data_IF_838070039531
#
_entry.id   IF_838070039531
#
_cell.length_a   1.000
_cell.length_b   1.000
_cell.length_c   1.000
_cell.angle_alpha   90.00
_cell.angle_beta   90.00
_cell.angle_gamma   90.00
#
_symmetry.space_group_name_H-M   'P 1'
#
loop_
_entity.id
_entity.type
_entity.pdbx_description
1 polymer ?
#
# COMPACT_ATOMS: atom_id res chain seq x y z
N UNK A 1 11.64 7.31 12.11
CA UNK A 1 10.29 6.75 11.11
C UNK A 1 10.03 8.05 10.80
N UNK A 2 9.18 8.15 9.27
CA UNK A 2 8.30 9.72 8.73
C UNK A 2 7.76 8.66 7.96
N UNK A 3 6.11 8.73 7.76
CA UNK A 3 5.60 8.47 6.85
C UNK A 3 6.06 9.12 5.87
N UNK A 4 5.73 8.46 4.28
CA UNK A 4 5.80 9.53 3.17
C UNK A 4 4.89 10.13 3.29
N UNK A 5 5.46 11.44 2.04
CA UNK A 5 4.24 12.40 2.01
C UNK A 5 3.24 11.99 1.13
N UNK A 6 3.49 10.58 0.90
CA UNK A 6 2.60 9.91 -0.22
C UNK A 6 1.01 9.47 0.58
N UNK A 7 1.43 8.78 1.93
CA UNK A 7 0.47 8.50 2.77
C UNK A 7 -0.01 9.59 3.53
N UNK A 8 0.44 10.79 3.39
CA UNK A 8 -0.21 11.98 4.14
C UNK A 8 -0.86 12.18 3.58
N UNK A 9 -0.58 12.80 1.94
CA UNK A 9 -1.57 12.92 0.66
C UNK A 9 -2.83 12.18 0.80
N UNK A 10 -3.14 10.73 0.95
CA UNK A 10 -3.67 9.56 0.52
C UNK A 10 -4.60 10.51 2.02
N UNK A 11 -4.52 10.34 3.15
CA UNK A 11 -5.31 10.52 3.81
C UNK A 11 -5.87 11.82 4.35
N UNK A 12 -5.26 12.93 3.84
CA UNK A 12 -6.07 14.30 3.57
C UNK A 12 -6.76 14.45 2.16
N UNK A 13 -6.87 13.50 1.34
CA UNK A 13 -7.26 13.24 0.23
C UNK A 13 -8.96 12.90 0.54
N UNK A 14 -8.66 11.40 1.47
CA UNK A 14 -9.96 11.03 2.04
C UNK A 14 -10.08 12.16 3.24
N UNK A 15 -9.54 12.68 3.71
CA UNK A 15 -10.44 13.14 4.74
C UNK A 15 -11.51 14.61 3.94
N UNK A 16 -10.58 15.22 2.85
CA UNK A 16 -11.57 15.78 2.18
C UNK A 16 -13.07 15.56 1.54
N UNK A 17 -12.79 14.36 0.93
CA UNK A 17 -14.15 13.91 0.50
C UNK A 17 -14.88 13.75 2.04
N UNK A 18 -14.78 13.27 2.81
CA UNK A 18 -15.45 12.75 3.75
C UNK A 18 -15.79 13.96 4.29
N UNK A 19 -15.61 14.80 4.33
CA UNK A 19 -16.52 16.27 5.48
C UNK A 19 -16.71 17.34 4.04
N UNK A 20 -16.97 17.26 2.85
CA UNK A 20 -16.89 18.16 1.96
C UNK A 20 -18.90 18.26 1.85
N UNK A 21 -19.14 19.25 2.23
CA UNK A 21 -20.55 19.89 2.53
C UNK A 21 -21.07 19.38 1.55
N UNK A 22 -21.21 19.05 0.58
CA UNK A 22 -22.11 18.43 -0.54
C UNK A 22 -21.42 16.85 -0.96
N UNK A 23 -21.93 16.02 -0.23
CA UNK A 23 -21.56 14.54 -0.12
C UNK A 23 -22.14 14.07 -2.00
N UNK A 24 -23.02 14.68 -2.83
CA UNK A 24 -23.51 14.04 -4.17
C UNK A 24 -22.99 14.98 -4.96
N UNK A 25 -21.91 16.01 -4.81
CA UNK A 25 -21.31 16.18 -5.86
C UNK A 25 -19.89 15.27 -5.74
N UNK A 26 -19.33 15.69 -7.27
CA UNK A 26 -18.21 15.19 -7.03
C UNK A 26 -16.88 16.26 -6.68
N UNK A 27 -15.82 15.68 -6.64
CA UNK A 27 -14.85 16.71 -5.94
C UNK A 27 -14.27 16.24 -7.23
N UNK A 28 -13.01 17.49 -7.39
CA UNK A 28 -12.18 17.88 -8.16
C UNK A 28 -10.65 17.64 -7.36
N UNK A 29 -9.80 17.22 -8.16
CA UNK A 29 -8.57 16.65 -7.62
C UNK A 29 -8.15 18.03 -7.21
N UNK A 30 -7.69 19.16 -8.61
CA UNK A 30 -7.37 20.53 -8.49
C UNK A 30 -7.92 21.70 -7.16
N UNK A 31 -9.12 21.41 -6.71
CA UNK A 31 -10.03 21.68 -5.59
C UNK A 31 -9.04 21.14 -4.14
N UNK A 32 -8.88 19.86 -3.99
CA UNK A 32 -8.09 18.90 -3.34
C UNK A 32 -7.00 19.60 -3.15
N UNK A 33 -5.93 19.54 -4.43
CA UNK A 33 -4.44 20.29 -4.23
C UNK A 33 -4.23 21.55 -4.17
N UNK A 34 -5.47 22.71 -4.13
CA UNK A 34 -5.43 23.97 -3.53
C UNK A 34 -5.55 24.26 -2.20
N UNK A 35 -6.99 23.13 -1.95
CA UNK A 35 -7.19 23.26 -0.49
C UNK A 35 -5.82 23.14 0.46
N UNK A 36 -4.88 22.38 0.14
CA UNK A 36 -3.94 21.55 1.17
C UNK A 36 -2.75 21.88 0.52
N UNK A 37 -2.76 22.97 -0.54
CA UNK A 37 -1.06 23.36 -1.35
C UNK A 37 -0.15 22.25 -1.42
N UNK A 38 -0.87 21.36 -2.04
CA UNK A 38 -0.07 20.20 -2.58
C UNK A 38 0.15 20.03 -4.32
N UNK A 39 1.14 19.94 -5.31
CA UNK A 39 0.97 19.35 -6.07
C UNK A 39 0.24 18.22 -6.86
N UNK A 40 -0.89 19.07 -7.63
CA UNK A 40 -2.07 18.17 -8.44
C UNK A 40 -1.65 16.82 -9.14
N UNK A 41 -0.17 17.03 -9.41
CA UNK A 41 0.06 15.77 -10.31
C UNK A 41 0.78 14.68 -9.31
N UNK A 42 1.57 14.98 -8.47
CA UNK A 42 1.36 14.20 -7.15
C UNK A 42 -0.36 13.08 -6.55
N UNK A 43 -0.87 14.32 -6.43
CA UNK A 43 -2.36 13.83 -6.00
C UNK A 43 -3.10 12.86 -7.13
N UNK A 44 -2.54 13.12 -8.33
CA UNK A 44 -3.47 12.56 -9.32
C UNK A 44 -2.40 10.56 -9.47
N UNK A 45 -1.64 10.40 -8.84
CA UNK A 45 -1.22 9.18 -8.29
C UNK A 45 -1.53 8.58 -7.73
N UNK A 46 -1.83 9.46 -6.21
CA UNK A 46 -2.10 9.04 -4.87
C UNK A 46 -3.59 8.58 -5.57
N UNK A 47 -4.65 9.34 -5.96
CA UNK A 47 -6.26 9.08 -6.23
C UNK A 47 -6.15 8.06 -6.95
N UNK A 48 -5.26 7.74 -8.17
CA UNK A 48 -5.59 6.82 -9.22
C UNK A 48 -5.39 4.98 -8.34
N UNK A 49 -4.33 5.40 -7.26
CA UNK A 49 -3.95 4.16 -6.56
C UNK A 49 -4.91 4.27 -5.46
N UNK A 50 -5.36 4.91 -4.85
CA UNK A 50 -6.74 4.88 -3.88
C UNK A 50 -7.95 4.34 -4.76
N UNK A 51 -8.01 4.87 -5.92
CA UNK A 51 -8.91 4.28 -6.92
C UNK A 51 -8.86 2.68 -7.19
N UNK A 52 -8.12 2.22 -7.41
CA UNK A 52 -7.49 0.64 -7.61
C UNK A 52 -7.91 0.11 -6.58
N UNK A 53 -7.72 0.54 -5.25
CA UNK A 53 -7.69 -0.19 -4.16
C UNK A 53 -9.02 -0.20 -3.50
N UNK A 54 -10.44 0.66 -4.03
CA UNK A 54 -11.33 0.48 -4.01
C UNK A 54 -11.74 2.03 -2.76
N UNK A 55 -11.45 2.57 -2.60
CA UNK A 55 -11.17 3.82 -1.52
C UNK A 55 -12.44 4.60 -2.24
N UNK A 56 -11.59 5.09 -3.69
CA UNK A 56 -12.49 6.46 -4.22
C UNK A 56 -13.01 5.65 -5.68
N UNK A 57 -14.49 6.13 -5.55
CA UNK A 57 -14.88 6.22 -7.11
C UNK A 57 -14.23 7.67 -8.27
N UNK A 58 -14.00 6.88 -9.40
CA UNK A 58 -13.89 8.47 -10.43
C UNK A 58 -14.64 8.13 -11.49
N UNK A 59 -15.65 9.44 -11.85
CA UNK A 59 -16.63 9.71 -12.97
C UNK A 59 -15.85 10.32 -13.87
N UNK A 60 -15.40 9.62 -15.03
CA UNK A 60 -14.88 10.79 -16.18
C UNK A 60 -15.78 11.66 -16.75
N UNK A 61 -15.70 12.55 -17.63
CA UNK A 61 -16.68 13.62 -18.86
C UNK A 61 -16.26 14.83 -17.93
N UNK A 62 -17.14 15.69 -18.91
CA UNK A 62 -17.48 17.31 -18.30
C UNK A 62 -17.80 17.50 -16.50
N UNK A 63 -18.59 16.83 -16.23
CA UNK A 63 -19.24 16.82 -14.78
C UNK A 63 -18.55 16.07 -13.78
N UNK A 64 -17.29 15.44 -14.90
CA UNK A 64 -16.86 14.08 -13.73
C UNK A 64 -15.77 15.06 -12.28
N UNK A 65 -15.61 13.65 -12.08
CA UNK A 65 -14.37 14.06 -10.37
C UNK A 65 -14.64 13.03 -9.93
N UNK A 66 -13.96 12.83 -8.40
CA UNK A 66 -13.76 11.59 -7.32
C UNK A 66 -14.84 11.91 -6.41
N UNK A 67 -15.28 10.57 -5.76
CA UNK A 67 -16.05 10.98 -4.52
C UNK A 67 -15.20 9.33 -3.96
N UNK A 68 -15.72 9.14 -1.86
CA UNK A 68 -15.60 8.24 -1.59
C UNK A 68 -16.18 7.03 -2.25
N UNK A 69 -16.02 5.61 -2.66
CA UNK A 69 -16.02 4.58 -2.96
C UNK A 69 -17.04 3.49 -1.51
N UNK A 70 -16.52 3.92 -0.39
CA UNK A 70 -16.99 2.97 0.90
C UNK A 70 -17.36 4.40 2.33
N UNK A 71 -17.50 3.85 3.16
CA UNK A 71 -18.11 4.73 4.18
C UNK A 71 -17.32 5.51 4.81
N UNK A 72 -16.96 6.00 5.34
CA UNK A 72 -15.92 6.82 7.03
C UNK A 72 -15.43 5.79 7.86
N UNK A 73 -16.79 5.10 8.28
CA UNK A 73 -16.71 3.93 9.17
C UNK A 73 -15.67 2.47 8.29
N UNK A 74 -15.83 2.19 7.20
CA UNK A 74 -15.24 0.99 6.64
C UNK A 74 -14.15 1.25 6.22
N UNK A 75 -13.41 2.37 6.47
CA UNK A 75 -12.11 3.03 6.03
C UNK A 75 -11.17 2.70 7.15
N UNK A 76 -10.44 1.52 7.45
CA UNK A 76 -9.70 1.72 8.53
C UNK A 76 -8.35 2.00 8.50
N UNK A 77 -7.41 2.84 9.07
CA UNK A 77 -6.69 3.94 8.94
C UNK A 77 -5.27 2.62 9.12
N UNK A 78 -4.90 1.50 9.23
CA UNK A 78 -3.92 0.52 9.92
C UNK A 78 -3.91 0.06 8.11
N UNK A 79 -4.87 -0.77 7.64
CA UNK A 79 -5.50 -0.90 6.57
C UNK A 79 -4.78 -0.40 5.76
N UNK A 80 -5.32 0.70 5.39
CA UNK A 80 -5.23 1.97 4.35
C UNK A 80 -3.52 2.07 4.31
N UNK A 81 -2.90 2.30 5.33
CA UNK A 81 -1.62 2.35 5.94
C UNK A 81 -0.62 1.49 5.42
N UNK A 82 -0.76 0.12 5.29
CA UNK A 82 -0.40 -0.63 5.19
C UNK A 82 -0.29 -1.03 3.65
N UNK A 83 -1.38 -0.75 2.86
CA UNK A 83 -1.54 -0.88 1.81
C UNK A 83 -1.43 0.30 0.30
N UNK A 84 -0.90 1.87 1.25
CA UNK A 84 -0.56 2.63 0.58
C UNK A 84 1.21 3.11 0.64
N UNK A 85 1.23 2.69 2.29
CA UNK A 85 2.43 3.01 2.60
C UNK A 85 3.92 1.68 2.17
N UNK A 86 5.01 2.70 0.53
CA UNK A 86 5.52 1.40 -0.07
C UNK A 86 6.72 0.59 0.89
N UNK A 87 7.00 1.60 2.00
CA UNK A 87 7.91 0.73 2.54
C UNK A 87 8.07 0.94 4.22
N UNK A 88 8.10 -0.39 4.89
CA UNK A 88 8.28 0.14 6.72
C UNK A 88 9.41 -0.45 6.61
N UNK A 89 10.67 0.06 6.38
CA UNK A 89 11.68 -1.01 6.46
C UNK A 89 12.12 0.55 7.23
N UNK A 90 12.20 0.20 8.20
CA UNK A 90 12.93 1.29 9.56
C UNK A 90 14.35 1.73 9.33
N UNK A 91 15.10 0.04 9.07
CA UNK A 91 16.41 0.17 8.94
C UNK A 91 16.81 -0.89 7.63
N UNK A 92 17.74 -1.01 6.99
CA UNK A 92 17.94 -1.58 5.49
C UNK A 92 18.17 -3.57 5.95
N UNK A 93 18.35 -3.67 7.45
CA UNK A 93 18.20 -4.96 7.21
C UNK A 93 16.78 -5.48 7.68
N UNK A 94 16.04 -4.71 7.67
CA UNK A 94 14.32 -5.04 7.27
C UNK A 94 14.24 -5.46 6.42
N UNK A 95 14.25 -5.13 5.19
CA UNK A 95 13.62 -5.25 3.44
C UNK A 95 13.99 -6.64 3.26
N UNK A 96 14.43 -7.67 4.20
CA UNK A 96 14.98 -9.33 3.32
C UNK A 96 13.58 -10.09 3.82
N UNK A 97 13.31 -9.86 4.74
CA UNK A 97 11.96 -11.19 5.50
C UNK A 97 10.64 -10.95 5.70
N UNK A 98 10.38 -9.53 5.72
CA UNK A 98 8.68 -9.56 6.74
C UNK A 98 7.54 -9.34 5.71
N UNK A 99 8.25 -9.56 4.16
CA UNK A 99 6.70 -9.27 3.01
C UNK A 99 6.21 -10.78 2.74
N UNK A 100 6.73 -11.58 3.43
CA UNK A 100 6.11 -12.84 3.04
C UNK A 100 4.91 -13.47 3.82
N UNK A 101 4.42 -12.74 4.89
CA UNK A 101 3.27 -13.30 5.85
C UNK A 101 1.78 -12.60 5.63
N UNK A 102 1.64 -11.78 5.05
CA UNK A 102 0.52 -10.78 4.73
C UNK A 102 0.14 -10.28 3.06
N UNK A 103 -0.37 -11.81 2.36
CA UNK A 103 -1.21 -11.86 1.24
C UNK A 103 -2.02 -12.84 1.47
N UNK A 104 -3.41 -12.06 1.89
CA UNK A 104 -4.59 -13.19 1.81
C UNK A 104 -4.56 -13.42 0.40
N UNK A 105 -4.76 -14.78 -0.06
CA UNK A 105 -4.90 -16.09 -1.04
C UNK A 105 -6.62 -15.49 -1.62
N UNK A 106 -6.99 -13.97 -2.94
CA UNK A 106 -7.94 -14.38 -3.20
C UNK A 106 -7.55 -14.54 -4.56
N UNK A 107 -7.64 -15.79 -4.99
CA UNK A 107 -8.37 -16.25 -6.33
C UNK A 107 -8.46 -18.32 -6.40
N UNK A 108 -9.01 -18.43 -5.79
CA UNK A 108 -9.42 -19.67 -6.10
C UNK A 108 -10.78 -20.40 -6.98
N UNK A 109 -10.22 -20.02 -8.41
CA UNK A 109 -11.25 -21.07 -8.82
C UNK A 109 -10.60 -21.97 -10.17
N UNK A 110 -11.17 -23.17 -9.32
CA UNK A 110 -11.13 -24.76 -10.42
C UNK A 110 -11.47 -24.46 -11.92
N UNK A 111 -10.67 -24.73 -12.76
CA UNK A 111 -11.59 -25.86 -13.55
C UNK A 111 -10.05 -26.79 -13.97
N UNK A 112 -10.55 -27.67 -14.02
CA UNK A 112 -9.71 -29.38 -14.36
C UNK A 112 -9.91 -29.75 -15.96
N UNK A 113 -8.34 -29.90 -16.61
CA UNK A 113 -8.31 -30.29 -17.43
C UNK A 113 -7.11 -31.35 -17.58
N UNK A 114 -7.33 -32.71 -17.18
CA UNK A 114 -6.23 -33.20 -17.80
C UNK A 114 -6.62 -33.73 -19.20
N UNK A 115 -5.22 -34.03 -20.29
CA UNK A 115 -5.54 -35.86 -20.17
C UNK A 115 -4.02 -35.75 -20.82
N UNK A 116 -3.56 -37.19 -20.33
CA UNK A 116 -3.24 -37.95 -21.60
C UNK A 116 -2.10 -38.44 -21.72
N UNK A 117 -1.04 -39.00 -21.26
CA UNK A 117 0.56 -40.20 -21.43
C UNK A 117 0.61 -40.38 -23.33
N UNK A 118 1.41 -39.90 -23.04
CA UNK A 118 2.47 -41.18 -23.93
C UNK A 118 3.97 -40.97 -23.82
N UNK A 119 4.11 -42.69 -23.85
CA UNK A 119 5.66 -42.79 -23.39
C UNK A 119 6.35 -42.72 -25.25
N UNK A 120 7.58 -43.10 -25.40
CA UNK A 120 8.42 -43.43 -26.09
C UNK A 120 9.88 -43.40 -25.80
N UNK A 121 10.65 -44.14 -25.23
CA UNK A 121 12.04 -45.08 -25.08
C UNK A 121 12.65 -44.32 -25.77
N UNK A 122 14.64 -44.30 -25.29
CA UNK A 122 15.68 -44.62 -26.25
C UNK A 122 16.90 -43.87 -25.73
N UNK A 123 17.92 -44.66 -24.77
CA UNK A 123 19.18 -44.88 -25.18
C UNK A 123 20.39 -44.08 -24.58
N UNK A 124 21.10 -44.02 -23.96
CA UNK A 124 22.92 -44.12 -23.31
C UNK A 124 23.20 -43.29 -23.37
N UNK A 125 24.17 -43.33 -22.58
CA UNK A 125 25.47 -43.00 -22.70
C UNK A 125 26.21 -41.88 -22.80
N UNK A 126 26.71 -40.82 -22.36
CA UNK A 126 28.13 -41.25 -22.00
C UNK A 126 29.14 -40.30 -20.64
N UNK A 127 29.61 -40.73 -20.31
CA UNK A 127 30.69 -40.57 -18.87
C UNK A 127 31.46 -38.92 -19.52
N UNK A 128 31.33 -37.85 -18.73
CA UNK A 128 32.27 -36.58 -18.61
C UNK A 128 31.92 -35.77 -17.28
N UNK A 129 32.96 -36.64 -16.89
CA UNK A 129 33.57 -36.00 -15.21
C UNK A 129 34.31 -34.73 -15.72
N UNK A 130 33.71 -33.57 -15.13
CA UNK A 130 34.47 -32.20 -15.75
C UNK A 130 34.02 -31.22 -14.70
N UNK A 131 35.16 -31.13 -13.53
CA UNK A 131 35.68 -29.95 -12.69
C UNK A 131 34.34 -29.33 -12.16
N UNK A 132 34.39 -29.73 -10.91
CA UNK A 132 33.76 -28.63 -9.95
C UNK A 132 34.46 -27.20 -9.79
N UNK A 133 33.58 -26.12 -10.41
CA UNK A 133 34.22 -24.75 -10.69
C UNK A 133 33.05 -24.11 -8.94
N UNK A 134 33.72 -24.80 -7.73
CA UNK A 134 33.55 -23.54 -6.72
C UNK A 134 33.62 -22.31 -7.17
N UNK A 135 32.61 -21.76 -7.94
CA UNK A 135 32.40 -19.93 -7.87
C UNK A 135 30.99 -19.76 -7.29
N UNK A 136 30.87 -20.35 -6.27
CA UNK A 136 29.80 -20.10 -5.27
C UNK A 136 30.04 -18.45 -5.66
N UNK A 137 29.68 -17.51 -6.45
CA UNK A 137 29.41 -16.08 -6.64
C UNK A 137 28.22 -15.89 -5.72
N UNK A 138 29.16 -15.40 -4.03
CA UNK A 138 28.62 -14.98 -2.91
C UNK A 138 28.16 -13.68 -3.32
N UNK A 139 26.57 -13.57 -3.59
CA UNK A 139 26.04 -12.50 -3.78
C UNK A 139 26.30 -11.96 -2.25
N UNK A 140 27.16 -10.84 -2.02
CA UNK A 140 27.48 -10.32 -1.11
C UNK A 140 25.75 -9.30 -0.85
N UNK A 141 24.87 -9.88 -0.17
CA UNK A 141 23.59 -8.77 0.29
C UNK A 141 23.67 -7.73 0.98
N UNK A 142 24.57 -6.75 0.59
CA UNK A 142 24.96 -5.37 0.96
C UNK A 142 23.32 -5.10 2.73
N UNK A 143 23.99 -5.91 3.67
CA UNK A 143 23.49 -5.91 4.68
C UNK A 143 24.36 -5.94 5.88
N UNK A 144 23.96 -5.22 6.99
CA UNK A 144 24.43 -5.02 8.29
C UNK A 144 24.83 -6.80 8.58
N UNK A 145 26.06 -6.49 9.09
CA UNK A 145 27.20 -7.84 9.22
C UNK A 145 26.81 -8.35 10.10
N UNK A 146 25.86 -7.90 11.19
CA UNK A 146 25.35 -8.28 13.13
C UNK A 146 23.70 -8.77 12.48
N UNK A 147 23.40 -8.66 11.20
CA UNK A 147 21.97 -8.99 11.22
C UNK A 147 21.60 -10.35 11.71
N UNK A 148 21.97 -11.17 11.21
CA UNK A 148 21.61 -12.91 11.67
C UNK A 148 22.02 -12.55 13.43
N UNK A 149 22.58 -12.32 13.81
CA UNK A 149 22.78 -12.23 15.39
C UNK A 149 22.02 -10.81 16.17
N UNK A 150 21.58 -9.72 15.37
CA UNK A 150 21.03 -8.47 15.86
C UNK A 150 19.44 -9.04 16.70
N UNK A 151 19.38 -8.36 18.04
CA UNK A 151 18.21 -8.37 18.35
C UNK A 151 17.58 -7.14 18.65
N UNK A 152 18.24 -6.49 17.87
CA UNK A 152 17.56 -5.09 17.39
C UNK A 152 16.45 -5.24 16.10
N UNK A 153 16.82 -5.69 15.41
CA UNK A 153 15.94 -5.93 14.43
C UNK A 153 14.22 -6.63 14.90
N UNK A 154 14.54 -7.68 16.27
CA UNK A 154 13.64 -8.03 16.85
C UNK A 154 12.46 -6.55 17.20
N UNK A 155 13.21 -5.97 18.21
CA UNK A 155 12.69 -4.81 18.88
C UNK A 155 12.07 -3.83 17.91
N UNK A 156 12.53 -3.21 16.92
CA UNK A 156 11.72 -2.46 15.76
C UNK A 156 10.50 -3.10 14.97
N UNK A 157 10.93 -4.49 14.79
CA UNK A 157 9.70 -5.04 14.58
C UNK A 157 8.46 -5.22 15.11
N UNK A 158 8.68 -5.24 16.69
CA UNK A 158 7.70 -5.14 17.62
C UNK A 158 6.72 -3.53 17.94
N UNK A 159 7.80 -2.74 17.70
CA UNK A 159 7.25 -1.30 17.82
C UNK A 159 6.79 -0.97 16.35
N UNK A 160 6.96 -1.87 15.08
CA UNK A 160 6.47 -1.26 13.80
C UNK A 160 4.62 -1.98 13.88
N UNK A 161 4.82 -3.04 14.32
CA UNK A 161 3.77 -4.01 14.54
C UNK A 161 2.85 -2.93 15.74
N UNK A 162 3.05 -2.77 16.83
CA UNK A 162 2.80 -1.99 17.77
C UNK A 162 2.12 -0.40 16.85
N UNK A 163 2.38 0.21 16.26
CA UNK A 163 2.49 1.65 14.96
C UNK A 163 1.20 0.76 14.51
N UNK A 164 1.37 -0.15 13.38
CA UNK A 164 0.12 -0.77 13.02
C UNK A 164 -1.08 -0.86 13.76
N UNK A 165 -1.10 -1.87 14.65
CA UNK A 165 -1.92 -2.11 15.71
C UNK A 165 -2.58 -0.92 16.08
N UNK A 166 -1.96 0.17 16.71
CA UNK A 166 -2.82 1.55 17.15
C UNK A 166 -3.53 1.77 16.06
N UNK A 167 -2.92 2.32 15.08
CA UNK A 167 -3.86 2.38 13.55
C UNK A 167 -4.77 1.75 13.03
N UNK A 168 -4.91 0.90 13.39
CA UNK A 168 -6.23 -0.60 13.48
C UNK A 168 -7.26 -0.46 14.60
N UNK A 169 -7.13 0.69 15.20
CA UNK A 169 -8.38 1.04 16.03
C UNK A 169 -9.12 2.02 15.66
N UNK A 170 -8.27 2.72 14.49
CA UNK A 170 -9.29 3.81 13.90
C UNK A 170 -9.77 3.56 12.66
N UNK A 171 -10.58 4.46 12.64
CA UNK A 171 -10.83 4.49 11.50
C UNK A 171 -11.43 5.98 10.96
N UNK A 172 -11.74 6.31 9.16
CA UNK A 172 -11.41 7.35 8.65
C UNK A 172 -12.74 8.27 9.52
N UNK A 173 -14.05 7.79 9.89
CA UNK A 173 -14.72 8.06 10.77
C UNK A 173 -14.27 8.64 12.11
N UNK A 174 -13.48 8.16 12.70
CA UNK A 174 -12.67 8.57 14.08
C UNK A 174 -12.07 9.91 13.78
N UNK A 175 -11.34 9.83 12.81
CA UNK A 175 -10.19 11.25 12.94
C UNK A 175 -11.34 12.25 12.17
N UNK A 176 -12.17 12.11 11.49
CA UNK A 176 -13.45 13.75 11.41
C UNK A 176 -14.03 13.41 12.38
N UNK A 177 -14.15 13.30 12.99
CA UNK A 177 -15.51 13.58 14.50
C UNK A 177 -15.47 14.95 14.45
N UNK A 178 -14.34 15.71 14.54
CA UNK A 178 -14.75 17.78 14.38
C UNK A 178 -15.07 17.56 12.70
N UNK A 179 -15.77 17.24 12.04
CA UNK A 179 -15.85 17.30 10.67
C UNK A 179 -16.49 19.19 10.98
N UNK A 180 -16.65 20.11 11.71
CA UNK A 180 -17.62 21.52 11.05
C UNK A 180 -16.48 22.27 11.10
N UNK A 181 -15.33 22.09 12.41
CA UNK A 181 -13.87 22.79 12.18
C UNK A 181 -13.02 22.47 11.05
N UNK A 182 -13.20 21.05 10.20
CA UNK A 182 -12.09 20.63 9.67
C UNK A 182 -12.76 21.69 8.23
N UNK A 183 -14.29 21.37 8.09
CA UNK A 183 -14.84 21.85 7.28
C UNK A 183 -14.80 23.40 6.57
N UNK A 184 -14.66 24.13 8.09
CA UNK A 184 -14.30 25.84 8.35
C UNK A 184 -13.29 25.80 7.31
N UNK A 185 -11.99 24.97 7.84
CA UNK A 185 -10.64 25.52 7.28
C UNK A 185 -10.60 24.53 6.18
N UNK A 186 -11.28 23.87 5.83
CA UNK A 186 -10.53 23.54 4.31
C UNK A 186 -11.55 24.13 3.04
N UNK A 187 -12.72 25.14 3.47
CA UNK A 187 -13.61 25.36 2.53
C UNK A 187 -13.93 26.56 2.46
N UNK A 188 -14.36 27.06 4.09
CA UNK A 188 -14.59 28.75 4.02
C UNK A 188 -13.41 29.82 4.94
N UNK A 189 -12.01 29.28 4.67
CA UNK A 189 -11.01 30.11 5.01
C UNK A 189 -10.43 31.24 4.24
N UNK A 190 -10.94 30.82 2.92
CA UNK A 190 -10.03 31.29 1.77
C UNK A 190 -10.68 32.23 1.04
N UNK A 191 -11.43 32.61 1.46
CA UNK A 191 -12.57 33.95 1.16
C UNK A 191 -12.12 35.20 2.08
#
# INVERSE_FOLDING_TARGET
MRLTNYSDYALRSLIYLAIKPEPHLLANISDIANSYNISKSHLTKIIHQLGQLGYIDSVRGKNGGIRLACRPKDINLGVLINQIEPDFNLVECFSTDLLVTAKPDANTNSTANSPVISEDSGVAKDLALTLIDEEASAVVKSGCIISPVCQLKQVFFEALTAFINVLERYTLADIISNELELAELLFYRNN
#
